data_IF_877472584845
#
_entry.id   IF_877472584845
#
_cell.length_a   1.000
_cell.length_b   1.000
_cell.length_c   1.000
_cell.angle_alpha   90.00
_cell.angle_beta   90.00
_cell.angle_gamma   90.00
#
_symmetry.space_group_name_H-M   'P 1'
#
loop_
_entity.id
_entity.type
_entity.pdbx_description
1 polymer ?
#
# COMPACT_ATOMS: atom_id res chain seq x y z
N UNK A 1 13.99 43.53 -27.12
CA UNK A 1 13.33 43.03 -25.88
C UNK A 1 13.10 41.59 -26.18
N UNK A 2 13.64 40.88 -25.64
CA UNK A 2 14.38 39.33 -25.51
C UNK A 2 14.06 38.64 -23.87
N UNK A 3 14.54 39.84 -22.86
CA UNK A 3 14.79 39.15 -21.92
C UNK A 3 13.76 38.60 -21.11
N UNK A 4 12.42 39.30 -21.15
CA UNK A 4 11.24 37.94 -20.35
C UNK A 4 10.85 36.72 -21.25
N UNK A 5 11.19 36.67 -22.37
CA UNK A 5 11.21 35.41 -23.21
C UNK A 5 11.88 34.42 -22.64
N UNK A 6 13.54 34.61 -22.19
CA UNK A 6 13.97 33.40 -21.89
C UNK A 6 13.86 33.77 -20.04
N UNK A 7 13.30 34.75 -19.44
CA UNK A 7 13.15 34.30 -18.35
C UNK A 7 11.90 33.22 -18.28
N UNK A 8 10.98 33.70 -18.79
CA UNK A 8 9.80 32.46 -19.04
C UNK A 8 10.10 31.08 -18.98
N UNK A 9 10.71 30.95 -20.29
CA UNK A 9 11.97 29.61 -20.72
C UNK A 9 12.24 28.95 -19.71
N UNK A 10 12.80 29.46 -18.79
CA UNK A 10 13.55 29.26 -17.44
C UNK A 10 12.89 28.46 -16.23
N UNK A 11 11.72 29.41 -15.91
CA UNK A 11 10.71 28.82 -15.17
C UNK A 11 9.86 27.81 -15.90
N UNK A 12 9.48 27.39 -17.10
CA UNK A 12 9.12 26.12 -17.66
C UNK A 12 9.94 25.08 -17.23
N UNK A 13 11.08 25.14 -17.56
CA UNK A 13 12.04 24.16 -17.30
C UNK A 13 11.88 23.86 -15.69
N UNK A 14 12.21 24.79 -14.60
CA UNK A 14 11.83 24.54 -13.42
C UNK A 14 10.49 24.29 -12.86
N UNK A 15 9.38 24.23 -13.60
CA UNK A 15 8.44 23.95 -13.41
C UNK A 15 8.33 22.49 -13.95
N UNK A 16 8.71 21.60 -15.10
CA UNK A 16 9.58 20.53 -15.70
C UNK A 16 10.01 19.39 -14.71
N UNK A 17 10.78 20.05 -14.13
CA UNK A 17 12.12 19.46 -13.03
C UNK A 17 11.31 18.88 -11.80
N UNK A 18 10.56 20.48 -11.13
CA UNK A 18 9.60 19.81 -9.97
C UNK A 18 8.79 19.01 -10.05
N UNK A 19 8.03 18.72 -11.02
CA UNK A 19 6.71 18.03 -11.54
C UNK A 19 7.36 16.44 -11.53
N UNK A 20 8.38 16.16 -12.21
CA UNK A 20 9.04 14.91 -12.51
C UNK A 20 9.78 14.90 -11.09
N UNK A 21 10.09 15.51 -9.90
CA UNK A 21 10.72 15.17 -8.62
C UNK A 21 9.76 14.86 -7.92
N UNK A 22 8.29 15.17 -8.02
CA UNK A 22 7.00 15.02 -6.88
C UNK A 22 6.86 13.68 -7.69
N UNK A 23 6.31 13.60 -9.11
CA UNK A 23 6.27 12.14 -9.79
C UNK A 23 6.94 11.33 -8.96
N UNK A 24 8.02 10.78 -8.97
CA UNK A 24 9.47 9.97 -7.98
C UNK A 24 8.98 10.38 -6.81
N UNK A 25 8.56 10.97 -6.44
CA UNK A 25 8.61 10.81 -4.89
C UNK A 25 7.41 10.34 -4.45
N UNK A 26 6.07 10.33 -5.20
CA UNK A 26 4.92 9.44 -4.89
C UNK A 26 5.04 8.38 -5.39
N UNK A 27 5.74 8.20 -6.64
CA UNK A 27 5.79 6.78 -6.77
C UNK A 27 7.24 5.66 -6.04
N UNK A 28 8.07 6.14 -5.04
CA UNK A 28 8.41 6.08 -4.18
C UNK A 28 7.61 5.32 -3.00
N UNK A 29 6.69 6.29 -2.69
CA UNK A 29 5.76 5.95 -1.62
C UNK A 29 4.89 5.21 -1.52
N UNK A 30 4.25 4.66 -2.97
CA UNK A 30 3.69 4.15 -3.16
C UNK A 30 4.61 2.49 -3.38
N UNK A 31 5.48 2.92 -3.98
CA UNK A 31 6.11 1.14 -3.67
C UNK A 31 6.72 1.14 -2.03
N UNK A 32 6.54 1.95 -1.07
CA UNK A 32 7.09 1.56 0.12
C UNK A 32 5.81 1.46 0.83
N UNK A 33 4.56 1.61 0.45
CA UNK A 33 3.56 1.36 0.68
C UNK A 33 2.73 -0.29 0.15
N UNK A 34 3.33 -0.50 -0.89
CA UNK A 34 3.29 -1.60 -1.31
C UNK A 34 3.83 -3.07 -0.74
N UNK A 35 5.18 -2.77 -0.68
CA UNK A 35 6.04 -3.49 0.28
C UNK A 35 6.00 -3.98 1.66
N UNK A 36 4.97 -2.61 2.29
CA UNK A 36 4.61 -2.58 3.40
C UNK A 36 3.13 -3.94 3.83
N UNK A 37 2.95 -3.72 2.58
CA UNK A 37 1.52 -4.02 2.81
C UNK A 37 1.49 -5.81 2.12
N UNK A 38 2.66 -6.09 1.55
CA UNK A 38 3.34 -7.66 0.83
C UNK A 38 3.55 -8.19 2.11
N UNK A 39 4.75 -7.53 2.96
CA UNK A 39 5.47 -7.93 4.06
C UNK A 39 4.16 -7.69 5.41
N UNK A 40 3.25 -7.39 5.61
CA UNK A 40 2.29 -7.92 6.43
C UNK A 40 1.41 -8.81 6.22
N UNK A 41 0.78 -8.95 5.07
CA UNK A 41 0.23 -9.92 4.29
C UNK A 41 1.24 -11.60 4.75
N UNK A 42 2.37 -11.54 4.45
CA UNK A 42 3.24 -12.89 4.63
C UNK A 42 3.35 -12.79 5.89
N UNK A 43 3.64 -12.05 7.01
CA UNK A 43 3.56 -12.75 8.32
C UNK A 43 2.57 -13.10 9.03
N UNK A 44 1.15 -12.06 8.07
CA UNK A 44 -0.50 -13.26 8.83
C UNK A 44 -0.08 -14.68 8.22
N UNK A 45 0.09 -14.07 6.84
CA UNK A 45 -0.33 -15.55 6.42
C UNK A 45 1.59 -16.92 6.73
N UNK A 46 1.81 -16.39 7.20
CA UNK A 46 3.24 -17.80 8.15
C UNK A 46 2.19 -17.86 9.47
N UNK A 47 1.60 -16.95 10.23
CA UNK A 47 0.94 -17.00 11.57
C UNK A 47 -0.02 -18.09 11.08
N UNK A 48 -1.20 -17.76 10.22
CA UNK A 48 -1.86 -18.84 9.68
C UNK A 48 -1.64 -20.13 9.49
N UNK A 49 -0.38 -20.20 8.46
CA UNK A 49 0.26 -21.65 8.04
C UNK A 49 0.75 -21.84 9.66
N UNK A 50 1.48 -21.46 10.46
CA UNK A 50 1.29 -22.19 11.31
C UNK A 50 0.44 -23.03 12.66
N UNK A 51 -0.81 -22.38 12.40
CA UNK A 51 -1.72 -22.93 13.08
C UNK A 51 -2.68 -23.89 11.84
N UNK A 52 -1.87 -24.35 11.15
CA UNK A 52 -2.89 -24.90 10.32
C UNK A 52 -3.92 -25.07 9.30
N UNK A 53 -3.75 -23.93 8.80
CA UNK A 53 -4.32 -23.07 7.97
C UNK A 53 -3.70 -22.61 6.72
N UNK A 54 -3.40 -23.52 6.06
CA UNK A 54 -2.29 -23.65 4.74
C UNK A 54 -2.85 -23.64 3.69
N UNK A 55 -3.96 -23.80 3.42
CA UNK A 55 -4.74 -23.97 2.15
C UNK A 55 -6.13 -22.95 2.06
N UNK A 56 -6.55 -22.23 0.87
CA UNK A 56 -7.55 -21.56 0.68
C UNK A 56 -8.85 -21.90 1.21
N UNK A 57 -9.04 -23.13 1.06
CA UNK A 57 -10.42 -24.00 1.44
C UNK A 57 -10.09 -23.88 2.76
N UNK A 58 -9.18 -23.89 3.87
CA UNK A 58 -9.51 -23.65 5.50
C UNK A 58 -9.63 -22.46 5.65
N UNK A 59 -8.71 -21.58 4.98
CA UNK A 59 -9.02 -20.09 5.15
C UNK A 59 -10.29 -19.72 5.02
N UNK A 60 -11.22 -20.04 3.84
CA UNK A 60 -12.24 -19.62 3.64
C UNK A 60 -13.13 -20.21 4.79
N UNK A 61 -12.99 -21.73 4.80
CA UNK A 61 -13.63 -22.69 6.04
C UNK A 61 -13.65 -21.50 7.45
N UNK A 62 -12.35 -20.95 8.03
CA UNK A 62 -12.47 -19.87 8.63
C UNK A 62 -12.99 -18.73 8.37
N UNK A 63 -12.67 -17.93 7.31
CA UNK A 63 -13.48 -16.95 7.70
C UNK A 63 -14.78 -17.03 7.41
N UNK A 64 -15.71 -18.09 6.83
CA UNK A 64 -17.13 -18.35 7.26
C UNK A 64 -17.43 -18.89 8.80
N UNK A 65 -16.64 -19.45 9.39
CA UNK A 65 -16.74 -19.69 10.81
C UNK A 65 -16.77 -18.91 11.68
N UNK A 66 -15.52 -17.95 11.54
CA UNK A 66 -15.36 -16.68 12.41
C UNK A 66 -16.84 -15.10 11.79
N UNK A 67 -17.51 -15.50 10.58
CA UNK A 67 -18.58 -14.15 10.66
C UNK A 67 -19.72 -14.96 10.68
N UNK A 68 -20.01 -15.72 11.30
CA UNK A 68 -21.42 -16.35 12.08
C UNK A 68 -20.97 -16.54 13.26
N UNK A 69 -20.28 -16.23 13.78
CA UNK A 69 -19.87 -16.06 15.55
C UNK A 69 -19.24 -14.68 16.11
N UNK A 70 -20.37 -14.03 16.55
CA UNK A 70 -20.85 -12.83 16.99
C UNK A 70 -19.95 -12.96 17.91
N UNK A 71 -19.61 -13.80 18.87
CA UNK A 71 -19.35 -13.75 20.13
C UNK A 71 -17.62 -13.39 19.95
N UNK A 72 -16.95 -14.27 18.93
CA UNK A 72 -15.84 -14.05 18.22
C UNK A 72 -15.58 -12.85 18.08
N UNK A 73 -16.45 -12.31 16.92
CA UNK A 73 -15.68 -10.95 16.59
C UNK A 73 -15.72 -10.13 17.37
N UNK A 74 -16.92 -9.96 18.66
CA UNK A 74 -16.59 -8.59 19.55
C UNK A 74 -15.52 -9.16 20.42
N UNK A 75 -14.84 -10.26 20.40
CA UNK A 75 -13.67 -10.19 21.02
C UNK A 75 -12.12 -9.35 20.56
N UNK A 76 -12.07 -10.08 19.01
CA UNK A 76 -11.28 -8.89 18.59
C UNK A 76 -11.77 -7.77 17.87
N UNK A 77 -11.93 -6.77 18.22
CA UNK A 77 -12.54 -5.85 17.91
C UNK A 77 -12.34 -4.99 19.23
N UNK A 78 -11.49 -5.30 20.23
CA UNK A 78 -10.97 -4.27 21.34
C UNK A 78 -9.94 -3.30 20.55
#
# INVERSE_FOLDING_TARGET
MDDNKEKISKLDKKIKQLQAQKNSLIAREKEKERKARTRRLIEIGAIFDSIGIDTLEKANLFKCKFDNDETFKNMLLI
#
